data_IF_945484790147
#
_entry.id   IF_945484790147
#
_cell.length_a   1.000
_cell.length_b   1.000
_cell.length_c   1.000
_cell.angle_alpha   90.00
_cell.angle_beta   90.00
_cell.angle_gamma   90.00
#
_symmetry.space_group_name_H-M   'P 1'
#
loop_
_entity.id
_entity.type
_entity.pdbx_description
1 polymer ?
#
# COMPACT_ATOMS: atom_id res chain seq x y z
N UNK A 1 19.73 -5.80 -21.73
CA UNK A 1 18.62 -5.65 -20.84
C UNK A 1 18.93 -5.18 -19.03
N UNK A 2 18.61 -3.94 -18.98
CA UNK A 2 19.12 -3.26 -17.49
C UNK A 2 17.93 -3.91 -17.03
N UNK A 3 18.72 -4.32 -16.23
CA UNK A 3 18.21 -4.93 -14.56
C UNK A 3 17.65 -3.58 -13.44
N UNK A 4 16.42 -3.07 -13.16
CA UNK A 4 16.40 -2.32 -12.67
C UNK A 4 15.64 -2.17 -11.35
N UNK A 5 15.56 -3.49 -10.77
CA UNK A 5 14.71 -4.08 -9.75
C UNK A 5 15.88 -4.51 -8.61
N UNK A 6 16.38 -3.55 -7.22
CA UNK A 6 16.84 -4.36 -6.06
C UNK A 6 16.17 -5.12 -5.50
N UNK A 7 16.63 -5.87 -4.70
CA UNK A 7 16.19 -6.97 -3.29
C UNK A 7 16.76 -6.61 -2.60
N UNK A 8 16.25 -6.01 -0.88
CA UNK A 8 16.41 -5.53 -0.13
C UNK A 8 15.71 -6.44 1.48
N UNK A 9 16.56 -6.86 2.23
CA UNK A 9 15.76 -7.70 3.43
C UNK A 9 15.51 -6.54 4.42
N UNK A 10 14.21 -6.48 5.14
CA UNK A 10 14.47 -5.56 6.02
C UNK A 10 13.31 -6.50 7.22
N UNK A 11 13.63 -5.82 8.70
CA UNK A 11 12.67 -6.58 9.75
C UNK A 11 11.91 -5.40 10.09
N UNK A 12 10.46 -5.94 9.84
CA UNK A 12 9.30 -4.97 10.36
C UNK A 12 8.45 -5.27 11.12
N UNK A 13 8.18 -4.72 12.17
CA UNK A 13 7.75 -5.08 13.48
C UNK A 13 6.00 -4.84 13.35
N UNK A 14 4.91 -5.98 13.19
CA UNK A 14 3.46 -5.38 12.70
C UNK A 14 2.90 -5.71 14.42
N UNK A 15 1.75 -5.50 14.06
CA UNK A 15 0.59 -5.95 15.12
C UNK A 15 -0.57 -5.71 14.48
N UNK A 16 -1.18 -6.84 15.16
CA UNK A 16 -2.66 -6.68 14.31
C UNK A 16 -3.92 -7.21 15.56
N UNK A 17 -5.44 -7.28 15.41
CA UNK A 17 -6.50 -7.53 16.50
C UNK A 17 -7.10 -8.47 15.43
N UNK A 18 -7.80 -9.76 15.94
CA UNK A 18 -8.93 -10.03 15.77
C UNK A 18 -10.15 -11.04 16.48
N UNK A 19 -10.85 -11.37 16.40
CA UNK A 19 -11.77 -12.04 16.76
C UNK A 19 -11.27 -13.82 16.58
N UNK A 20 -10.38 -13.50 15.87
CA UNK A 20 -10.02 -15.13 15.79
C UNK A 20 -7.94 -14.92 15.21
N UNK A 21 -7.44 -15.97 15.79
CA UNK A 21 -6.61 -15.91 15.70
C UNK A 21 -5.89 -15.58 14.32
N UNK A 22 -6.52 -16.55 13.16
CA UNK A 22 -6.37 -15.85 11.87
C UNK A 22 -6.15 -14.37 11.51
N UNK A 23 -7.29 -14.13 12.21
CA UNK A 23 -7.92 -12.52 11.40
C UNK A 23 -6.80 -11.59 12.32
N UNK A 24 -5.97 -12.29 13.60
CA UNK A 24 -5.33 -11.38 14.05
C UNK A 24 -3.79 -11.52 13.21
N UNK A 25 -3.71 -12.03 12.85
CA UNK A 25 -2.43 -12.18 11.86
C UNK A 25 -2.30 -11.60 10.21
N UNK A 26 -3.73 -12.06 9.56
CA UNK A 26 -3.92 -11.62 8.44
C UNK A 26 -3.93 -9.63 8.69
N UNK A 27 -4.63 -9.44 9.81
CA UNK A 27 -4.34 -7.95 10.39
C UNK A 27 -2.82 -7.19 10.34
N UNK A 28 -2.05 -8.41 10.76
CA UNK A 28 -0.76 -7.45 11.35
C UNK A 28 0.06 -7.57 10.01
N UNK A 29 -0.71 -8.71 9.25
CA UNK A 29 0.33 -8.81 8.10
C UNK A 29 -0.49 -7.65 6.56
N UNK A 30 -1.30 -7.06 6.69
CA UNK A 30 -1.82 -6.19 5.94
C UNK A 30 -1.23 -4.68 6.25
N UNK A 31 -0.88 -4.73 7.46
CA UNK A 31 0.16 -3.34 8.48
C UNK A 31 1.22 -3.44 7.47
N UNK A 32 1.92 -4.80 7.19
CA UNK A 32 3.83 -4.86 6.89
C UNK A 32 3.52 -3.74 5.33
N UNK A 33 2.91 -3.81 4.31
CA UNK A 33 2.88 -2.79 3.54
C UNK A 33 2.35 -1.75 3.41
N UNK A 34 1.85 -1.18 4.82
CA UNK A 34 1.55 0.37 4.92
C UNK A 34 2.66 1.18 5.53
N UNK A 35 3.76 0.14 6.29
CA UNK A 35 5.24 0.45 6.93
C UNK A 35 6.10 0.65 5.88
N UNK A 36 5.78 -0.65 4.56
CA UNK A 36 7.06 -0.45 4.05
C UNK A 36 6.40 0.75 2.84
N UNK A 37 5.38 1.28 2.64
CA UNK A 37 5.43 2.02 1.39
C UNK A 37 5.70 3.47 1.92
N UNK A 38 5.23 3.73 3.47
CA UNK A 38 5.77 5.26 3.94
C UNK A 38 7.40 5.19 3.61
N UNK A 39 8.11 4.62 4.13
CA UNK A 39 9.18 4.90 4.01
C UNK A 39 9.95 5.33 3.02
N UNK A 40 9.59 5.41 1.76
CA UNK A 40 10.49 5.50 0.63
C UNK A 40 9.79 6.10 -0.46
N UNK A 41 10.86 6.50 -1.45
CA UNK A 41 10.24 7.52 -2.84
C UNK A 41 10.50 6.15 -3.83
N UNK A 42 10.44 4.93 -3.24
CA UNK A 42 10.56 3.86 -4.39
C UNK A 42 9.74 2.68 -4.54
N UNK A 43 9.31 2.70 -5.82
CA UNK A 43 8.26 2.06 -6.35
C UNK A 43 8.25 0.23 -6.46
N UNK A 44 7.27 -0.22 -5.20
CA UNK A 44 7.63 -1.60 -4.76
C UNK A 44 6.55 -2.51 -5.77
N UNK A 45 7.83 -3.72 -6.21
CA UNK A 45 7.60 -4.66 -6.99
C UNK A 45 6.44 -6.28 -6.13
N UNK A 46 7.37 -6.37 -5.58
CA UNK A 46 7.19 -7.60 -4.47
C UNK A 46 7.42 -7.63 -3.09
N UNK A 47 6.80 -7.93 -2.08
CA UNK A 47 7.33 -8.44 -0.74
C UNK A 47 6.97 -9.52 -0.02
N UNK A 48 8.39 -10.48 0.08
CA UNK A 48 8.11 -11.47 0.61
C UNK A 48 8.59 -12.08 1.95
N UNK A 49 7.21 -12.03 2.76
CA UNK A 49 7.75 -12.32 4.08
C UNK A 49 8.97 -13.62 4.37
N UNK A 50 10.03 -13.75 4.37
CA UNK A 50 11.20 -14.55 4.95
C UNK A 50 10.82 -15.91 6.00
N UNK A 51 10.75 -14.68 6.94
CA UNK A 51 10.71 -15.07 8.09
C UNK A 51 9.76 -14.53 9.42
N UNK A 52 8.96 -15.33 10.20
CA UNK A 52 7.71 -14.62 11.06
C UNK A 52 8.32 -15.20 12.65
N UNK A 53 8.25 -14.02 13.28
CA UNK A 53 8.52 -14.02 15.02
C UNK A 53 7.95 -13.36 15.32
N UNK A 54 6.87 -14.36 16.24
CA UNK A 54 6.09 -14.15 17.61
C UNK A 54 6.63 -13.16 18.71
N UNK A 55 6.48 -11.88 18.53
CA UNK A 55 7.28 -10.79 19.69
C UNK A 55 6.05 -11.06 21.05
N UNK A 56 5.01 -10.64 21.00
CA UNK A 56 3.48 -10.62 21.75
C UNK A 56 2.62 -11.61 21.48
N UNK A 57 1.90 -12.12 21.67
CA UNK A 57 0.39 -12.55 21.74
C UNK A 57 -0.08 -12.61 22.73
N UNK A 58 -1.76 -11.96 23.16
CA UNK A 58 -2.51 -11.55 23.53
C UNK A 58 -3.80 -12.38 23.69
N UNK A 59 -4.59 -13.00 24.30
CA UNK A 59 -5.86 -13.21 24.28
C UNK A 59 -6.47 -12.91 25.53
N UNK A 60 -7.66 -11.81 25.02
CA UNK A 60 -8.31 -11.18 25.92
C UNK A 60 -9.93 -11.94 25.79
N UNK A 61 -10.66 -12.24 26.75
CA UNK A 61 -11.98 -12.72 26.94
C UNK A 61 -12.58 -11.90 27.95
N UNK A 62 -13.63 -11.42 27.73
CA UNK A 62 -14.58 -10.73 27.97
C UNK A 62 -16.30 -11.10 27.94
N UNK A 63 -16.99 -11.49 29.01
CA UNK A 63 -18.44 -11.80 28.99
C UNK A 63 -18.95 -10.23 29.09
N UNK A 64 -20.02 -10.14 28.52
CA UNK A 64 -20.65 -8.80 28.28
C UNK A 64 -22.27 -9.34 29.11
N UNK A 65 -22.81 -8.85 29.64
CA UNK A 65 -24.10 -9.18 30.11
C UNK A 65 -25.08 -8.22 29.40
N UNK A 66 -25.31 -8.22 28.24
CA UNK A 66 -26.64 -7.74 27.60
C UNK A 66 -27.87 -8.08 27.89
N UNK A 67 -28.98 -7.13 28.52
CA UNK A 67 -29.87 -7.11 29.18
C UNK A 67 -29.68 -7.49 30.78
N UNK A 68 -29.32 -7.38 31.45
CA UNK A 68 -29.19 -7.63 33.13
C UNK A 68 -28.67 -8.90 33.50
N UNK A 69 -29.23 -10.00 32.79
CA UNK A 69 -28.68 -11.45 33.06
C UNK A 69 -29.40 -12.39 31.69
N UNK A 70 -30.07 -12.28 30.40
CA UNK A 70 -30.32 -12.90 29.90
C UNK A 70 -29.54 -13.32 28.11
N UNK A 71 -28.56 -12.39 28.50
CA UNK A 71 -28.16 -12.53 27.22
C UNK A 71 -26.36 -12.51 27.20
N UNK A 72 -25.91 -13.43 28.21
CA UNK A 72 -24.60 -13.58 28.45
C UNK A 72 -23.68 -13.93 27.12
N UNK A 73 -22.78 -12.56 26.39
CA UNK A 73 -22.47 -12.91 24.64
C UNK A 73 -20.99 -12.94 25.57
N UNK A 74 -20.11 -14.00 25.09
CA UNK A 74 -18.38 -14.06 25.33
C UNK A 74 -17.88 -13.11 23.94
N UNK A 75 -17.09 -12.10 24.31
CA UNK A 75 -16.03 -11.71 23.14
C UNK A 75 -14.81 -12.07 23.55
N UNK A 76 -14.61 -12.96 22.22
CA UNK A 76 -12.62 -13.02 22.35
C UNK A 76 -11.83 -11.95 21.44
N UNK A 77 -10.95 -11.89 21.80
CA UNK A 77 -10.50 -10.75 21.40
C UNK A 77 -8.96 -11.46 21.30
N UNK A 78 -8.10 -11.27 20.54
CA UNK A 78 -6.48 -12.13 19.85
C UNK A 78 -6.01 -10.96 19.69
N UNK A 79 -4.69 -10.24 20.25
CA UNK A 79 -3.48 -9.37 19.90
C UNK A 79 -2.38 -9.86 20.02
N UNK A 80 -2.00 -9.91 18.45
CA UNK A 80 -0.72 -10.23 18.45
C UNK A 80 0.61 -9.08 17.74
N UNK A 81 1.66 -9.14 18.33
CA UNK A 81 2.71 -8.62 17.35
C UNK A 81 3.97 -9.64 17.16
N UNK A 82 3.90 -9.04 16.06
CA UNK A 82 5.12 -9.93 15.03
C UNK A 82 6.61 -8.83 14.42
N UNK A 83 7.95 -9.84 14.44
CA UNK A 83 8.70 -9.28 13.81
C UNK A 83 8.90 -10.01 12.58
N UNK A 84 8.71 -9.58 11.36
CA UNK A 84 9.06 -10.34 10.15
C UNK A 84 9.92 -9.92 9.71
N UNK A 85 11.00 -10.73 8.75
CA UNK A 85 11.76 -10.41 8.23
C UNK A 85 11.30 -10.33 6.71
N UNK A 86 11.01 -9.46 5.91
CA UNK A 86 10.79 -8.99 4.55
C UNK A 86 11.48 -9.02 3.64
N UNK A 87 12.04 -9.59 2.69
CA UNK A 87 12.83 -9.44 1.00
C UNK A 87 11.80 -8.28 0.13
N UNK A 88 12.35 -7.08 0.14
CA UNK A 88 11.36 -5.70 -0.45
C UNK A 88 12.15 -6.26 -1.97
N UNK A 89 11.60 -6.48 -3.25
CA UNK A 89 12.09 -5.94 -4.09
C UNK A 89 11.21 -4.35 -4.63
N UNK A 90 12.14 -3.53 -5.07
CA UNK A 90 11.65 -2.36 -5.67
C UNK A 90 12.36 -1.61 -6.42
N UNK A 91 11.84 -0.94 -7.29
CA UNK A 91 12.92 0.06 -7.95
C UNK A 91 12.90 1.29 -7.83
N UNK A 92 14.10 2.23 -7.36
CA UNK A 92 14.41 3.17 -7.60
C UNK A 92 14.21 4.24 -8.40
N UNK A 93 13.32 5.30 -8.11
CA UNK A 93 12.55 6.17 -9.26
C UNK A 93 13.28 7.26 -9.27
N UNK A 94 14.15 7.39 -8.55
CA UNK A 94 15.39 8.64 -9.15
C UNK A 94 16.49 8.26 -10.01
N UNK A 95 16.82 7.27 -10.04
CA UNK A 95 17.58 6.68 -10.85
C UNK A 95 16.93 7.06 -12.16
N UNK A 96 15.53 7.06 -12.38
CA UNK A 96 15.15 6.65 -14.18
C UNK A 96 14.59 8.50 -14.55
N UNK A 97 15.41 8.54 -15.47
CA UNK A 97 15.60 9.96 -16.90
C UNK A 97 13.86 10.09 -16.89
N UNK A 98 12.84 10.60 -16.91
CA UNK A 98 12.06 10.86 -17.49
C UNK A 98 12.35 11.74 -19.04
N UNK A 99 11.80 11.83 -20.01
CA UNK A 99 11.66 12.62 -21.39
C UNK A 99 10.65 13.64 -21.34
N UNK A 100 11.28 14.76 -21.11
CA UNK A 100 10.04 16.20 -20.83
C UNK A 100 9.06 15.92 -22.55
N UNK A 101 8.16 15.60 -22.71
CA UNK A 101 7.25 15.40 -24.39
C UNK A 101 6.06 16.82 -24.08
N UNK A 102 6.15 17.91 -24.54
CA UNK A 102 5.36 19.23 -24.62
C UNK A 102 3.97 18.68 -25.33
N UNK A 103 3.13 18.37 -24.50
CA UNK A 103 1.83 18.05 -25.36
C UNK A 103 1.06 19.14 -25.64
N UNK A 104 0.56 18.94 -26.77
CA UNK A 104 -0.37 19.93 -27.52
C UNK A 104 -1.15 20.35 -26.39
N UNK A 105 -1.45 21.69 -26.31
CA UNK A 105 -2.91 21.92 -25.29
C UNK A 105 -4.09 21.67 -25.57
N UNK A 106 -4.99 20.89 -25.03
CA UNK A 106 -6.54 20.70 -25.65
C UNK A 106 -7.13 21.88 -25.96
N UNK A 107 -6.96 23.56 -26.37
CA UNK A 107 -7.33 24.45 -26.08
C UNK A 107 -6.85 24.94 -27.62
N UNK A 108 -6.11 24.10 -27.82
CA UNK A 108 -5.52 24.23 -29.15
C UNK A 108 -6.82 24.15 -30.45
N UNK A 109 -7.85 24.98 -30.39
CA UNK A 109 -8.97 25.08 -31.20
C UNK A 109 -7.87 25.29 -33.17
N UNK A 110 -8.11 24.44 -34.04
CA UNK A 110 -7.48 24.30 -34.98
C UNK A 110 -8.38 25.99 -35.86
N UNK A 111 -7.59 26.71 -36.04
CA UNK A 111 -7.81 28.36 -36.58
C UNK A 111 -8.26 27.96 -38.08
N UNK A 112 -8.80 28.11 -38.78
CA UNK A 112 -8.93 27.88 -40.66
C UNK A 112 -7.98 28.76 -40.98
N UNK A 113 -7.27 28.95 -41.78
CA UNK A 113 -6.02 29.89 -42.67
C UNK A 113 -7.10 31.13 -42.76
N UNK A 114 -6.85 32.22 -42.28
CA UNK A 114 -7.93 33.12 -42.90
C UNK A 114 -7.34 33.77 -44.02
N UNK A 115 -6.31 34.01 -44.61
CA UNK A 115 -5.96 34.25 -45.72
C UNK A 115 -6.14 34.05 -47.54
N UNK A 116 -6.87 32.73 -46.84
CA UNK A 116 -8.18 32.53 -48.28
C UNK A 116 -9.97 33.29 -48.66
N UNK A 117 -10.04 33.72 -47.36
CA UNK A 117 -10.80 34.76 -47.42
C UNK A 117 -11.25 36.21 -47.92
N UNK A 118 -9.66 36.69 -47.50
CA UNK A 118 -10.01 38.02 -47.83
C UNK A 118 -9.24 38.20 -49.23
N UNK A 119 -9.36 37.38 -49.98
CA UNK A 119 -9.44 37.53 -51.49
C UNK A 119 -10.06 37.63 -52.36
N UNK A 120 -11.31 37.33 -51.77
CA UNK A 120 -12.85 37.11 -52.25
C UNK A 120 -13.67 38.42 -52.31
N UNK A 121 -13.09 39.95 -51.60
CA UNK A 121 -13.80 40.98 -51.99
C UNK A 121 -13.28 42.11 -52.93
N UNK A 122 -13.51 42.02 -53.69
CA UNK A 122 -13.36 42.35 -54.94
C UNK A 122 -14.19 42.88 -56.24
#
# INVERSE_FOLDING_TARGET
MTVVNETKHQVVTVSGKGETKQQAFAAAFSNIQKQLIGDTETAILRIVPEKVEPLKLVKSSYTEKFLFFFFKRTRTTYAVTLAVTVAVTAIDLDALVFEDVAAPSPDAMSLPNLKNILKGVK
#
